data_IF_645529564745
#
_entry.id   IF_645529564745
#
_cell.length_a   1.000
_cell.length_b   1.000
_cell.length_c   1.000
_cell.angle_alpha   90.00
_cell.angle_beta   90.00
_cell.angle_gamma   90.00
#
_symmetry.space_group_name_H-M   'P 1'
#
loop_
_entity.id
_entity.type
_entity.pdbx_description
1 polymer ?
#
# COMPACT_ATOMS: atom_id res chain seq x y z
N UNK A 1 8.42 -10.35 31.55
CA UNK A 1 7.62 -11.72 31.98
C UNK A 1 7.54 -12.01 32.96
N UNK A 2 6.00 -11.89 33.48
CA UNK A 2 6.18 -12.13 34.93
C UNK A 2 5.06 -13.64 34.44
N UNK A 3 5.73 -14.86 35.49
CA UNK A 3 5.27 -16.07 35.64
C UNK A 3 5.07 -16.53 34.02
N UNK A 4 5.90 -16.51 33.15
CA UNK A 4 5.94 -16.83 31.72
C UNK A 4 5.15 -15.82 30.85
N UNK A 5 4.40 -15.00 31.39
CA UNK A 5 3.23 -14.36 30.45
C UNK A 5 3.88 -12.96 30.21
N UNK A 6 3.65 -12.49 29.13
CA UNK A 6 3.63 -11.07 28.77
C UNK A 6 2.77 -10.35 29.57
N UNK A 7 3.63 -9.20 29.80
CA UNK A 7 2.53 -8.26 30.82
C UNK A 7 2.97 -7.16 30.77
N UNK A 8 1.91 -5.57 30.29
CA UNK A 8 2.51 -4.48 30.21
C UNK A 8 2.89 -3.48 31.30
N UNK A 9 3.99 -2.86 31.07
CA UNK A 9 4.00 -2.07 32.01
C UNK A 9 3.56 -1.09 32.64
N UNK A 10 2.95 -0.55 31.49
CA UNK A 10 2.01 1.18 32.06
C UNK A 10 0.66 0.68 31.15
N UNK A 11 -0.37 1.25 31.28
CA UNK A 11 -1.71 1.60 30.78
C UNK A 11 -1.83 1.86 29.57
N UNK A 12 -0.83 2.57 28.54
CA UNK A 12 -0.44 2.71 26.84
C UNK A 12 0.37 1.73 26.82
N UNK A 13 1.07 0.81 27.32
CA UNK A 13 1.43 -0.67 27.03
C UNK A 13 0.76 -1.57 26.73
N UNK A 14 -0.73 -1.67 27.74
CA UNK A 14 -1.73 -2.49 28.07
C UNK A 14 -2.60 -1.75 26.84
N UNK A 15 -2.90 -1.05 26.72
CA UNK A 15 -3.82 -0.89 25.46
C UNK A 15 -3.40 -1.67 24.16
N UNK A 16 -2.16 -0.82 23.22
CA UNK A 16 -1.03 -1.69 22.30
C UNK A 16 -1.34 -3.02 22.72
N UNK A 17 -0.71 -3.85 23.83
CA UNK A 17 -1.02 -5.25 23.72
C UNK A 17 -2.87 -5.64 23.66
N UNK A 18 -3.38 -5.12 24.20
CA UNK A 18 -5.09 -5.38 24.20
C UNK A 18 -5.35 -5.18 22.69
N UNK A 19 -5.35 -4.14 22.03
CA UNK A 19 -5.16 -4.00 20.46
C UNK A 19 -4.91 -5.30 19.96
N UNK A 20 -3.47 -5.44 20.18
CA UNK A 20 -2.60 -6.96 19.31
C UNK A 20 -3.02 -7.75 19.78
N UNK A 21 -3.92 -8.10 20.23
CA UNK A 21 -4.42 -9.91 20.88
C UNK A 21 -5.85 -10.08 20.72
N UNK A 22 -6.45 -8.94 20.96
CA UNK A 22 -8.42 -9.23 21.23
C UNK A 22 -8.73 -8.30 19.58
N UNK A 23 -9.57 -9.26 18.40
CA UNK A 23 -9.84 -8.80 17.31
C UNK A 23 -10.37 -7.75 17.59
N UNK A 24 -11.72 -7.49 18.55
CA UNK A 24 -12.85 -6.79 18.89
C UNK A 24 -12.44 -5.78 19.56
N UNK A 25 -10.86 -5.47 20.15
CA UNK A 25 -10.58 -4.19 21.13
C UNK A 25 -9.64 -3.87 19.70
N UNK A 26 -9.48 -4.46 18.92
CA UNK A 26 -8.73 -3.70 17.80
C UNK A 26 -9.57 -3.14 16.53
N UNK A 27 -10.85 -4.08 16.36
CA UNK A 27 -11.95 -3.49 15.69
C UNK A 27 -12.57 -2.05 16.33
N UNK A 28 -12.67 -2.07 17.59
CA UNK A 28 -12.77 -0.83 18.01
C UNK A 28 -11.83 0.55 18.40
N UNK A 29 -10.82 0.36 18.10
CA UNK A 29 -9.68 0.79 18.10
C UNK A 29 -9.73 2.15 17.15
N UNK A 30 -9.59 3.41 17.48
CA UNK A 30 -9.34 4.58 16.63
C UNK A 30 -7.93 5.48 16.31
N UNK A 31 -6.94 4.94 17.28
CA UNK A 31 -5.68 5.92 17.01
C UNK A 31 -5.11 4.67 15.94
N UNK A 32 -4.17 5.26 15.41
CA UNK A 32 -3.43 5.16 14.18
C UNK A 32 -2.44 4.02 15.15
N UNK A 33 -1.46 3.47 14.09
CA UNK A 33 -0.84 2.42 14.74
C UNK A 33 0.75 3.55 15.19
N UNK A 34 0.81 4.67 15.08
CA UNK A 34 1.77 5.26 15.17
C UNK A 34 1.56 6.13 16.49
N UNK A 35 0.58 6.48 16.36
CA UNK A 35 -0.16 6.96 17.96
C UNK A 35 0.18 5.55 19.15
N UNK A 36 -0.20 5.01 18.70
CA UNK A 36 -0.04 3.92 19.98
C UNK A 36 1.34 3.47 20.46
N UNK A 37 2.14 3.73 19.09
CA UNK A 37 3.73 3.42 19.21
C UNK A 37 4.27 4.44 20.51
N UNK A 38 3.92 5.38 19.68
CA UNK A 38 4.61 6.86 20.51
C UNK A 38 3.91 7.20 21.64
N UNK A 39 2.90 6.39 22.03
CA UNK A 39 2.44 6.40 23.81
C UNK A 39 3.19 5.17 24.64
N UNK A 40 3.22 4.29 23.47
CA UNK A 40 3.96 3.32 24.39
C UNK A 40 5.81 3.75 24.67
N UNK A 41 6.70 4.77 24.06
CA UNK A 41 7.67 5.31 23.62
C UNK A 41 7.49 6.42 24.83
N UNK A 42 5.87 6.61 25.85
CA UNK A 42 5.58 7.48 26.37
C UNK A 42 6.25 8.87 25.69
N UNK A 43 5.90 9.26 24.42
CA UNK A 43 5.64 10.22 23.66
C UNK A 43 4.48 10.70 23.14
N UNK A 44 4.64 11.72 22.23
CA UNK A 44 3.04 12.35 21.72
C UNK A 44 3.28 12.56 20.34
N UNK A 45 2.30 11.48 19.47
CA UNK A 45 2.46 11.73 18.31
C UNK A 45 2.27 13.03 17.51
N UNK A 46 3.24 13.95 16.88
CA UNK A 46 2.83 15.19 16.50
C UNK A 46 2.77 15.35 14.64
N UNK A 47 2.52 14.07 14.04
CA UNK A 47 2.57 13.63 12.73
C UNK A 47 3.81 13.32 12.23
N UNK A 48 5.11 13.18 13.00
CA UNK A 48 6.24 12.71 12.25
C UNK A 48 6.34 11.70 11.06
N UNK A 49 7.13 12.26 10.40
CA UNK A 49 7.07 11.54 9.14
C UNK A 49 8.28 10.38 8.59
N UNK A 50 7.55 9.14 8.40
CA UNK A 50 8.75 8.12 7.81
C UNK A 50 10.56 8.44 7.29
N UNK A 51 11.38 8.06 7.86
CA UNK A 51 12.44 8.83 7.25
C UNK A 51 12.87 7.49 6.20
N UNK A 52 13.12 7.44 5.00
CA UNK A 52 13.73 6.30 3.94
C UNK A 52 15.07 7.03 2.94
N UNK A 53 15.71 6.70 2.92
CA UNK A 53 16.92 7.70 2.37
C UNK A 53 17.10 7.24 0.89
N UNK A 54 17.10 7.20 -0.10
CA UNK A 54 16.96 6.36 -1.32
C UNK A 54 18.64 6.68 -1.78
N UNK A 55 19.39 5.78 -2.13
CA UNK A 55 20.84 5.69 -2.63
C UNK A 55 20.58 6.77 -3.69
N UNK A 56 21.67 7.76 -3.90
CA UNK A 56 21.90 8.83 -4.92
C UNK A 56 21.47 8.21 -6.50
N UNK A 57 22.57 7.12 -6.17
CA UNK A 57 23.24 6.27 -7.80
C UNK A 57 22.24 5.69 -8.04
N UNK A 58 21.37 5.23 -7.25
CA UNK A 58 19.65 4.06 -7.85
C UNK A 58 18.97 5.07 -8.02
N UNK A 59 18.85 6.62 -7.61
CA UNK A 59 17.86 7.31 -7.79
C UNK A 59 18.15 7.72 -9.28
N UNK A 60 19.79 8.44 -9.40
CA UNK A 60 19.87 8.75 -11.27
C UNK A 60 20.00 7.24 -11.96
N UNK A 61 20.06 6.09 -11.58
CA UNK A 61 19.84 5.01 -12.46
C UNK A 61 18.31 4.86 -12.86
N UNK A 62 17.46 4.84 -12.19
CA UNK A 62 16.28 4.95 -12.07
C UNK A 62 15.29 6.05 -12.90
N UNK A 63 16.14 7.20 -13.10
CA UNK A 63 15.05 8.35 -13.87
C UNK A 63 14.75 7.97 -15.19
N UNK A 64 15.25 7.00 -15.59
CA UNK A 64 15.15 6.56 -17.05
C UNK A 64 13.58 5.97 -16.97
N UNK A 65 12.98 5.73 -16.27
CA UNK A 65 11.09 5.74 -15.96
C UNK A 65 10.24 6.79 -16.03
N UNK A 66 11.24 8.02 -15.51
CA UNK A 66 10.48 9.45 -16.15
C UNK A 66 10.86 9.30 -17.35
N UNK A 67 11.62 9.25 -18.30
CA UNK A 67 12.17 9.37 -19.31
C UNK A 67 10.62 8.54 -20.16
N UNK A 68 10.60 7.17 -19.83
CA UNK A 68 9.81 6.58 -20.39
C UNK A 68 8.50 6.72 -20.60
N UNK A 69 8.32 7.81 -19.85
CA UNK A 69 6.53 8.37 -19.60
C UNK A 69 6.46 9.61 -20.09
N UNK A 70 7.21 10.05 -20.80
CA UNK A 70 7.20 10.78 -21.83
C UNK A 70 5.97 12.08 -21.05
N UNK A 71 6.42 12.51 -20.18
CA UNK A 71 5.47 13.83 -19.44
C UNK A 71 4.59 13.00 -18.35
N UNK A 72 4.09 12.02 -18.81
CA UNK A 72 2.92 11.29 -18.24
C UNK A 72 3.09 11.04 -16.77
N UNK A 73 2.02 11.00 -16.00
CA UNK A 73 2.21 10.98 -13.94
C UNK A 73 2.27 9.64 -14.24
N UNK A 74 2.92 9.41 -13.44
CA UNK A 74 3.36 7.41 -13.38
C UNK A 74 3.09 7.32 -11.99
N UNK A 75 1.86 5.82 -12.42
CA UNK A 75 1.06 5.13 -11.24
C UNK A 75 2.01 3.97 -11.11
N UNK A 76 2.53 3.57 -9.95
CA UNK A 76 3.33 2.33 -9.43
C UNK A 76 2.63 1.44 -9.18
N UNK A 77 1.86 0.37 -9.44
CA UNK A 77 0.70 -0.69 -9.10
C UNK A 77 1.88 -2.27 -8.41
N UNK A 78 1.37 -1.71 -6.99
CA UNK A 78 1.96 -3.07 -6.57
C UNK A 78 1.00 -3.90 -6.41
N UNK A 79 1.45 -5.21 -7.23
CA UNK A 79 0.38 -6.21 -7.21
C UNK A 79 0.14 -7.30 -6.28
N UNK A 80 1.52 -7.41 -5.39
CA UNK A 80 1.67 -8.59 -4.60
C UNK A 80 1.26 -8.01 -2.65
N UNK A 81 1.13 -8.65 -2.10
CA UNK A 81 1.08 -8.73 -0.65
C UNK A 81 1.87 -9.25 0.58
N UNK A 82 2.82 -10.26 -0.26
CA UNK A 82 3.30 -11.31 0.53
C UNK A 82 2.53 -12.60 0.90
N UNK A 83 3.02 -13.82 1.55
CA UNK A 83 2.27 -14.97 1.64
C UNK A 83 1.39 -15.18 2.57
N UNK A 84 1.79 -14.34 3.64
CA UNK A 84 1.08 -14.60 5.08
C UNK A 84 -0.33 -14.33 4.94
N UNK A 85 -0.95 -13.55 4.47
CA UNK A 85 -2.45 -12.83 4.09
C UNK A 85 -2.82 -12.64 2.71
N UNK A 86 -2.96 -13.80 1.70
CA UNK A 86 -3.35 -13.73 0.65
C UNK A 86 -4.92 -13.14 0.50
N UNK A 87 -5.62 -13.13 1.20
CA UNK A 87 -7.16 -12.95 1.26
C UNK A 87 -7.18 -11.23 0.79
N UNK A 88 -5.90 -10.89 1.24
CA UNK A 88 -5.80 -9.07 0.58
C UNK A 88 -5.57 -8.57 -1.49
N UNK A 89 -5.37 -10.03 -1.62
CA UNK A 89 -5.10 -10.42 -3.42
C UNK A 89 -6.06 -9.46 -4.09
N UNK A 90 -5.56 -8.79 -4.83
CA UNK A 90 -7.12 -8.02 -5.50
C UNK A 90 -6.62 -8.50 -7.06
N UNK A 91 -7.91 -9.21 -7.40
CA UNK A 91 -7.69 -10.35 -8.60
C UNK A 91 -7.14 -9.60 -10.04
N UNK A 92 -6.44 -10.67 -10.90
CA UNK A 92 -5.59 -10.63 -11.86
C UNK A 92 -6.10 -9.93 -12.88
N UNK A 93 -7.65 -10.10 -13.17
CA UNK A 93 -8.31 -9.51 -14.11
C UNK A 93 -8.60 -7.83 -13.93
N UNK A 94 -8.77 -7.62 -12.74
CA UNK A 94 -9.21 -6.09 -12.41
C UNK A 94 -7.57 -5.37 -12.30
N UNK A 95 -6.82 -6.16 -12.43
CA UNK A 95 -5.35 -5.80 -12.27
C UNK A 95 -5.19 -5.18 -13.82
N UNK A 96 -5.37 -6.29 -14.59
CA UNK A 96 -5.07 -5.78 -16.34
C UNK A 96 -6.23 -5.00 -16.38
N UNK A 97 -7.48 -4.86 -15.86
CA UNK A 97 -8.44 -3.82 -16.27
C UNK A 97 -8.12 -2.60 -15.75
N UNK A 98 -7.19 -2.40 -14.58
CA UNK A 98 -6.44 -0.84 -13.85
C UNK A 98 -5.42 -0.32 -15.10
N UNK A 99 -4.91 -1.35 -15.67
CA UNK A 99 -3.70 -1.23 -16.50
C UNK A 99 -4.13 0.13 -17.64
N UNK A 100 -5.33 -0.92 -18.07
CA UNK A 100 -5.63 -0.72 -19.48
C UNK A 100 -6.46 0.93 -19.38
N UNK A 101 -7.16 0.70 -18.24
CA UNK A 101 -7.80 2.34 -18.25
C UNK A 101 -6.80 3.18 -17.70
N UNK A 102 -5.85 3.09 -16.91
CA UNK A 102 -4.85 3.96 -16.46
C UNK A 102 -3.99 4.72 -18.02
N UNK A 103 -3.59 3.18 -19.19
CA UNK A 103 -3.22 3.73 -20.59
C UNK A 103 -4.01 4.56 -21.56
N UNK A 104 -5.62 4.45 -21.06
CA UNK A 104 -6.52 4.48 -21.91
C UNK A 104 -6.52 6.22 -21.41
N UNK A 105 -6.26 6.42 -20.28
CA UNK A 105 -6.54 7.62 -19.47
C UNK A 105 -5.18 9.11 -19.27
N UNK A 106 -4.36 8.62 -19.90
CA UNK A 106 -3.10 9.17 -20.48
C UNK A 106 -2.11 8.69 -19.03
N UNK A 107 -2.00 7.95 -18.28
CA UNK A 107 -1.17 7.59 -17.14
C UNK A 107 0.08 6.53 -17.55
N UNK A 108 0.70 6.56 -16.72
CA UNK A 108 2.00 5.74 -17.28
C UNK A 108 1.94 4.74 -16.00
N UNK A 109 1.25 3.26 -16.35
CA UNK A 109 1.29 1.86 -15.52
C UNK A 109 2.74 1.61 -15.23
N UNK A 110 3.38 1.48 -13.93
CA UNK A 110 4.32 0.95 -13.86
C UNK A 110 4.14 -0.68 -12.91
N UNK A 111 4.61 -1.44 -13.25
CA UNK A 111 3.88 -2.78 -12.31
C UNK A 111 5.06 -2.68 -11.39
N UNK A 112 4.92 -3.19 -9.75
CA UNK A 112 5.71 -2.99 -9.00
C UNK A 112 5.68 -4.97 -8.16
N UNK A 113 6.56 -5.47 -7.37
CA UNK A 113 6.82 -6.62 -7.16
C UNK A 113 7.98 -6.69 -6.21
N UNK A 114 8.19 -8.08 -5.80
CA UNK A 114 9.44 -9.23 -5.22
C UNK A 114 9.05 -10.13 -6.06
N UNK A 115 10.11 -10.65 -5.62
CA UNK A 115 10.45 -12.10 -6.40
C UNK A 115 8.82 -13.03 -6.34
N UNK A 116 8.23 -12.89 -5.20
CA UNK A 116 6.86 -13.80 -5.80
C UNK A 116 6.14 -13.02 -7.34
N UNK A 117 6.03 -12.50 -7.14
CA UNK A 117 5.28 -11.25 -8.34
C UNK A 117 5.92 -11.70 -9.56
N UNK A 118 7.35 -11.35 -10.08
CA UNK A 118 8.16 -11.08 -10.96
C UNK A 118 7.15 -11.70 -12.21
N UNK A 119 6.72 -13.35 -12.06
CA UNK A 119 6.15 -13.92 -13.00
C UNK A 119 4.79 -13.54 -13.45
N UNK A 120 4.26 -13.22 -12.56
CA UNK A 120 2.73 -12.03 -13.20
C UNK A 120 2.96 -11.14 -13.71
N UNK A 121 4.05 -10.15 -12.68
CA UNK A 121 3.95 -8.66 -13.48
C UNK A 121 4.61 -8.68 -15.30
N UNK A 122 5.44 -10.04 -15.50
CA UNK A 122 6.16 -10.28 -16.37
C UNK A 122 4.83 -10.29 -17.41
N UNK A 123 3.95 -11.32 -16.97
CA UNK A 123 2.39 -11.36 -18.04
C UNK A 123 1.72 -10.08 -18.06
N UNK A 124 1.52 -9.34 -16.85
CA UNK A 124 0.99 -8.36 -17.03
C UNK A 124 1.43 -7.19 -18.29
N UNK A 125 2.73 -7.11 -18.18
CA UNK A 125 3.84 -5.89 -19.20
C UNK A 125 3.74 -6.77 -20.45
N UNK A 126 3.45 -8.27 -20.48
CA UNK A 126 3.70 -8.81 -21.99
C UNK A 126 1.78 -8.80 -22.81
N UNK A 127 0.93 -8.42 -21.42
CA UNK A 127 -0.36 -8.74 -22.42
C UNK A 127 -1.01 -6.71 -22.59
N UNK A 128 -0.38 -6.06 -21.73
CA UNK A 128 -1.03 -5.13 -21.56
C UNK A 128 -0.15 -3.88 -22.16
N UNK A 129 1.02 -4.31 -22.26
CA UNK A 129 2.09 -3.08 -22.56
C UNK A 129 2.60 -2.02 -21.74
N UNK A 130 2.33 -2.59 -20.68
CA UNK A 130 3.03 -1.17 -18.92
C UNK A 130 4.09 -1.53 -19.43
N UNK A 131 4.70 -0.92 -18.04
CA UNK A 131 5.90 -1.03 -18.17
C UNK A 131 6.43 -1.93 -16.68
N UNK A 132 7.35 -2.96 -16.95
CA UNK A 132 7.73 -3.97 -15.62
C UNK A 132 9.25 -3.70 -15.78
N UNK A 133 9.69 -3.15 -14.78
CA UNK A 133 11.28 -2.96 -14.56
C UNK A 133 12.02 -4.36 -14.48
N UNK A 134 11.31 -5.07 -14.03
CA UNK A 134 12.19 -6.12 -13.49
C UNK A 134 12.09 -6.61 -12.16
N UNK A 135 12.71 -7.61 -11.30
CA UNK A 135 12.80 -7.66 -9.82
C UNK A 135 14.20 -7.72 -9.69
N UNK A 136 13.93 -6.39 -8.69
CA UNK A 136 15.47 -6.02 -8.01
C UNK A 136 15.79 -6.25 -6.58
N UNK A 137 16.74 -6.01 -6.16
CA UNK A 137 17.11 -5.76 -4.63
C UNK A 137 16.31 -4.67 -4.06
N UNK A 138 15.75 -4.49 -3.00
CA UNK A 138 14.92 -3.65 -1.95
C UNK A 138 15.63 -2.11 -2.38
N UNK A 139 16.93 -2.05 -2.17
CA UNK A 139 17.21 -0.58 -2.46
C UNK A 139 17.08 -0.24 -3.57
N UNK A 140 16.97 -0.75 -4.67
CA UNK A 140 16.69 -0.63 -6.19
C UNK A 140 15.20 -0.45 -6.23
N UNK A 141 14.15 -1.30 -5.48
CA UNK A 141 12.84 -1.33 -5.35
C UNK A 141 12.43 0.55 -4.53
N UNK A 142 13.13 0.85 -3.46
CA UNK A 142 12.79 2.20 -3.21
C UNK A 142 13.33 3.18 -3.96
N UNK A 143 14.39 2.98 -5.52
CA UNK A 143 14.43 4.00 -6.34
C UNK A 143 13.34 3.72 -7.40
N UNK A 144 13.29 2.56 -7.79
CA UNK A 144 12.31 2.53 -8.95
C UNK A 144 11.23 3.13 -8.16
N UNK A 145 10.28 3.01 -6.92
CA UNK A 145 9.18 3.56 -6.33
C UNK A 145 9.42 5.35 -6.14
N UNK A 146 10.69 5.78 -5.96
CA UNK A 146 10.66 6.93 -5.87
C UNK A 146 10.62 7.88 -7.42
N UNK A 147 10.76 6.88 -7.84
CA UNK A 147 10.29 7.49 -9.36
C UNK A 147 8.82 7.67 -9.89
N UNK A 148 7.64 7.12 -9.21
CA UNK A 148 6.24 7.04 -9.33
C UNK A 148 5.98 8.03 -8.70
N UNK A 149 4.67 8.60 -9.06
CA UNK A 149 3.79 10.09 -8.73
C UNK A 149 2.86 9.28 -7.80
N UNK A 150 2.15 8.25 -8.07
CA UNK A 150 1.10 7.80 -7.11
C UNK A 150 1.51 6.23 -7.12
N UNK A 151 1.17 5.53 -5.92
CA UNK A 151 1.02 4.71 -5.83
C UNK A 151 -0.51 3.69 -5.49
N UNK A 152 -0.35 2.31 -5.89
CA UNK A 152 -1.58 1.67 -5.91
C UNK A 152 -1.28 0.27 -4.96
N UNK A 153 -1.48 -0.34 -3.79
CA UNK A 153 -1.12 -1.23 -3.52
C UNK A 153 -2.20 -1.79 -2.35
N UNK A 154 -2.27 -2.62 -1.77
CA UNK A 154 -2.53 -3.45 -0.85
C UNK A 154 -1.66 -3.08 0.61
N UNK A 155 -2.55 -3.55 1.79
CA UNK A 155 -1.43 -2.91 3.33
C UNK A 155 -0.13 -4.18 2.47
N UNK A 156 0.50 -3.83 2.95
CA UNK A 156 1.88 -4.70 2.37
C UNK A 156 3.09 -3.39 2.71
N UNK A 157 4.45 -4.49 2.80
CA UNK A 157 5.50 -3.52 2.48
C UNK A 157 5.66 -2.21 1.85
N UNK A 158 4.78 -2.28 0.80
CA UNK A 158 4.73 -0.92 -0.25
C UNK A 158 4.18 0.66 0.53
N UNK A 159 3.36 -0.20 1.07
CA UNK A 159 2.39 1.44 1.90
C UNK A 159 3.53 1.99 2.92
N UNK A 160 4.14 1.09 3.25
CA UNK A 160 5.08 2.23 4.48
C UNK A 160 6.19 2.44 3.62
N UNK A 161 6.99 2.36 2.35
CA UNK A 161 7.84 2.78 1.75
C UNK A 161 7.18 4.19 0.45
N UNK A 162 5.61 3.74 0.41
CA UNK A 162 5.27 4.86 -0.41
C UNK A 162 5.07 5.97 0.75
N UNK A 163 4.91 5.56 1.79
CA UNK A 163 4.05 6.94 3.10
C UNK A 163 5.77 7.37 3.19
N UNK A 164 6.99 6.74 3.59
CA UNK A 164 8.50 7.24 3.64
C UNK A 164 9.02 8.43 2.32
N UNK A 165 8.80 7.44 0.70
CA UNK A 165 8.72 8.40 0.17
C UNK A 165 7.70 9.63 -0.28
N UNK A 166 6.72 9.60 0.27
CA UNK A 166 5.70 10.81 0.73
C UNK A 166 5.05 10.67 -0.61
N UNK A 167 4.76 9.62 -1.04
CA UNK A 167 4.00 9.15 -2.58
C UNK A 167 2.36 9.28 -2.37
N UNK A 168 1.61 9.84 -3.30
CA UNK A 168 0.30 9.66 -3.09
C UNK A 168 -0.01 8.33 -3.20
N UNK A 169 -1.10 7.76 -2.53
CA UNK A 169 -1.05 6.68 -1.74
C UNK A 169 -2.97 6.19 -2.47
N UNK A 170 -3.29 4.79 -2.89
CA UNK A 170 -4.32 4.33 -2.99
C UNK A 170 -4.55 2.85 -2.55
N UNK A 171 -4.57 2.75 -1.25
CA UNK A 171 -4.95 1.54 -0.46
C UNK A 171 -6.02 0.84 -0.09
N UNK A 172 -5.52 -0.50 -0.91
CA UNK A 172 -6.62 -1.41 -0.59
C UNK A 172 -6.66 -2.09 0.65
N UNK A 173 -7.83 -1.58 1.62
CA UNK A 173 -7.37 -2.74 2.94
C UNK A 173 -8.85 -3.05 3.03
N UNK A 174 -8.97 -4.61 3.31
CA UNK A 174 -10.10 -5.63 3.92
C UNK A 174 -10.14 -6.00 5.69
N UNK A 175 -8.96 -6.63 5.52
CA UNK A 175 -8.54 -7.46 6.62
C UNK A 175 -8.27 -6.60 8.29
N UNK A 176 -7.79 -5.38 8.10
CA UNK A 176 -7.53 -4.51 9.60
C UNK A 176 -8.28 -3.55 9.53
N UNK A 177 -8.18 -2.77 10.52
CA UNK A 177 -8.94 -2.11 10.73
C UNK A 177 -8.30 -0.21 9.81
N UNK A 178 -8.77 0.19 9.82
CA UNK A 178 -8.66 1.74 8.84
C UNK A 178 -8.03 2.61 9.16
N UNK A 179 -8.28 2.41 11.04
CA UNK A 179 -7.46 3.64 11.59
C UNK A 179 -6.23 3.22 11.90
N UNK A 180 -5.73 2.15 11.74
CA UNK A 180 -4.51 1.67 12.12
C UNK A 180 -3.34 2.61 11.18
N UNK A 181 -3.87 3.09 9.91
CA UNK A 181 -3.01 3.64 8.73
C UNK A 181 -2.97 5.26 8.72
N UNK A 182 -2.09 5.51 9.29
CA UNK A 182 -1.94 7.28 9.34
C UNK A 182 -1.45 7.81 7.60
N UNK A 183 -2.05 8.15 6.22
CA UNK A 183 -1.80 8.26 5.32
C UNK A 183 -1.33 9.66 4.75
N UNK A 184 -1.18 10.64 6.19
CA UNK A 184 -0.37 12.10 5.92
C UNK A 184 -1.32 13.13 4.95
N UNK A 185 -2.32 12.68 4.66
CA UNK A 185 -3.53 12.94 3.82
C UNK A 185 -2.91 13.31 2.23
N UNK A 186 -2.53 12.28 2.29
CA UNK A 186 -1.93 12.05 1.09
C UNK A 186 -2.53 11.19 0.25
N UNK A 187 -3.19 10.34 0.92
CA UNK A 187 -3.88 8.82 0.36
C UNK A 187 -5.59 8.61 0.53
N UNK A 188 -5.91 7.87 -0.08
CA UNK A 188 -7.27 6.79 0.23
C UNK A 188 -7.08 5.64 0.44
N UNK A 189 -8.46 5.25 1.55
CA UNK A 189 -8.51 3.61 1.43
C UNK A 189 -9.65 3.43 0.94
N UNK A 190 -9.18 2.35 0.19
CA UNK A 190 -10.22 2.12 -0.78
C UNK A 190 -10.65 0.44 -0.12
N UNK A 191 -12.08 0.38 0.76
CA UNK A 191 -12.73 -1.10 1.05
C UNK A 191 -13.47 -1.60 0.00
N UNK A 192 -13.52 -2.86 0.59
CA UNK A 192 -14.51 -3.59 -0.52
C UNK A 192 -16.28 -3.08 0.32
N UNK A 193 -17.33 -2.85 -0.49
CA UNK A 193 -18.27 -2.25 -0.25
C UNK A 193 -19.33 -3.24 0.48
N UNK A 194 -18.90 -4.88 0.56
CA UNK A 194 -20.23 -5.78 1.04
C UNK A 194 -19.00 -6.04 2.40
N UNK A 195 -17.74 -5.17 3.18
CA UNK A 195 -17.29 -5.37 4.25
C UNK A 195 -16.08 -6.35 4.27
N UNK A 196 -15.42 -7.16 5.34
CA UNK A 196 -14.60 -8.13 4.83
C UNK A 196 -15.06 -8.98 6.45
N UNK A 197 -15.44 -10.14 6.57
CA UNK A 197 -15.48 -11.31 8.19
C UNK A 197 -13.83 -12.10 8.12
N UNK A 198 -12.84 -11.66 7.45
CA UNK A 198 -11.81 -12.22 7.47
C UNK A 198 -10.85 -11.37 8.15
N UNK A 199 -10.87 -10.96 9.48
CA UNK A 199 -10.05 -9.91 10.00
C UNK A 199 -9.02 -10.16 10.35
N UNK A 200 -7.71 -10.26 10.08
CA UNK A 200 -6.65 -10.47 10.37
C UNK A 200 -6.18 -12.29 10.18
N UNK A 201 -7.63 -12.65 9.27
CA UNK A 201 -7.39 -13.58 8.75
C UNK A 201 -6.59 -14.24 7.52
N UNK A 202 -5.79 -15.64 7.54
CA UNK A 202 -5.41 -15.57 6.11
C UNK A 202 -6.29 -16.31 5.45
N UNK A 203 -7.93 -16.97 5.63
CA UNK A 203 -8.57 -18.03 5.01
C UNK A 203 -10.24 -16.66 5.00
N UNK A 204 -10.81 -17.26 3.65
CA UNK A 204 -12.21 -16.65 3.66
C UNK A 204 -13.08 -17.59 3.73
N UNK A 205 -13.91 -17.23 4.12
CA UNK A 205 -15.11 -18.34 4.44
C UNK A 205 -15.97 -18.13 3.70
N UNK A 206 -16.05 -16.73 2.52
CA UNK A 206 -16.75 -16.30 1.70
C UNK A 206 -16.78 -17.32 0.44
N UNK A 207 -18.05 -17.84 -0.18
CA UNK A 207 -17.39 -18.19 -1.79
C UNK A 207 -16.89 -17.36 -2.73
N UNK A 208 -17.39 -15.90 -2.70
CA UNK A 208 -16.28 -15.14 -3.43
C UNK A 208 -15.54 -14.08 -2.78
N UNK A 209 -14.41 -13.76 -3.09
CA UNK A 209 -13.60 -12.60 -2.31
C UNK A 209 -14.09 -11.46 -2.67
N UNK A 210 -14.11 -10.62 -0.86
CA UNK A 210 -14.79 -9.23 -1.10
C UNK A 210 -13.90 -8.47 -1.68
N UNK A 211 -12.91 -8.78 -2.28
CA UNK A 211 -11.56 -7.95 -3.01
C UNK A 211 -12.29 -7.93 -4.13
N UNK A 212 -13.37 -8.58 -4.49
CA UNK A 212 -14.02 -8.33 -5.91
C UNK A 212 -15.22 -7.27 -6.02
N UNK A 213 -15.03 -6.87 -4.46
CA UNK A 213 -16.07 -5.41 -4.96
C UNK A 213 -15.42 -4.04 -4.85
N UNK A 214 -13.96 -3.69 -5.08
CA UNK A 214 -13.34 -2.82 -4.79
C UNK A 214 -13.43 -3.24 -6.63
N UNK A 215 -13.89 -1.93 -7.12
CA UNK A 215 -13.91 -1.87 -8.44
C UNK A 215 -13.38 -0.85 -9.07
N UNK A 216 -13.00 -0.83 -10.29
CA UNK A 216 -11.61 -0.30 -10.73
C UNK A 216 -12.21 1.30 -11.07
N UNK A 217 -13.26 1.38 -11.69
CA UNK A 217 -13.80 2.89 -11.83
C UNK A 217 -13.93 3.29 -10.35
N UNK A 218 -14.00 2.68 -9.41
CA UNK A 218 -13.67 3.28 -8.10
C UNK A 218 -12.30 3.46 -7.69
N UNK A 219 -11.47 2.73 -8.25
CA UNK A 219 -10.06 3.10 -8.11
C UNK A 219 -9.21 4.41 -8.99
N UNK A 220 -9.72 4.09 -10.27
CA UNK A 220 -9.76 5.47 -11.32
C UNK A 220 -9.81 6.60 -10.56
N UNK A 221 -10.80 6.79 -10.28
CA UNK A 221 -11.69 8.29 -9.40
C UNK A 221 -10.86 8.36 -8.20
N UNK A 222 -10.25 7.83 -7.59
CA UNK A 222 -8.88 8.26 -6.63
C UNK A 222 -7.56 8.27 -7.10
N UNK A 223 -7.54 7.45 -7.85
CA UNK A 223 -6.33 8.02 -8.95
C UNK A 223 -5.79 9.45 -9.36
N UNK A 224 -7.68 9.78 -9.70
CA UNK A 224 -7.55 11.23 -10.68
C UNK A 224 -7.73 11.87 -9.95
N UNK A 225 -8.56 11.98 -8.98
CA UNK A 225 -8.03 13.28 -7.83
C UNK A 225 -7.16 13.57 -6.95
N UNK A 226 -6.03 12.36 -7.00
CA UNK A 226 -4.50 12.67 -6.50
C UNK A 226 -3.56 13.45 -7.68
N UNK A 227 -4.35 12.97 -9.11
CA UNK A 227 -3.27 13.31 -10.18
C UNK A 227 -3.02 14.61 -10.32
N UNK A 228 -4.32 15.44 -10.11
CA UNK A 228 -4.90 16.96 -9.89
C UNK A 228 -4.18 17.93 -8.80
N UNK A 229 -3.73 17.30 -7.85
CA UNK A 229 -2.91 18.00 -6.94
C UNK A 229 -1.36 18.13 -6.77
N UNK A 230 -1.33 16.96 -7.97
CA UNK A 230 0.44 17.12 -9.03
C UNK A 230 0.29 18.53 -9.63
N UNK A 231 -0.40 18.87 -10.11
CA UNK A 231 -0.25 19.76 -11.47
C UNK A 231 -0.02 21.28 -10.54
N UNK A 232 -0.83 21.55 -9.75
CA UNK A 232 -0.68 22.70 -8.32
C UNK A 232 0.72 22.82 -7.84
N UNK A 233 1.06 21.95 -7.02
CA UNK A 233 2.50 22.16 -6.47
C UNK A 233 3.86 22.19 -7.59
N UNK A 234 3.42 22.53 -9.15
CA UNK A 234 5.01 22.82 -10.05
C UNK A 234 4.69 23.42 -10.59
#
# INVERSE_FOLDING_TARGET
>A
LKDGHIDAATPKAMHKLVTGLFDGRSQANTKNYLEEIFEVCHLDFQGEEYQLDVDPTLAAKWESIRAKSDGKPIVGLNTGCGDRWTTRLWPEERWTALITSLQADGFFPVVLGGKQEDGLNTRYAANTGCYYPGYYSLREFFAITANTDIVVTQVSMMMHIAIALRKRLVLFNNIFNAHEFHLYGRGAIVQPTSGCDCYYGNTCSRSRSCMLDIEVGTVMEHIRARSLSVRETK
#
